data_IF_263872213482
#
_entry.id   IF_263872213482
#
_cell.length_a   1.000
_cell.length_b   1.000
_cell.length_c   1.000
_cell.angle_alpha   90.00
_cell.angle_beta   90.00
_cell.angle_gamma   90.00
#
_symmetry.space_group_name_H-M   'P 1'
#
loop_
_entity.id
_entity.type
_entity.pdbx_description
1 polymer ?
#
# COMPACT_ATOMS: atom_id res chain seq x y z
N UNK A 1 2.68 9.42 19.95
CA UNK A 1 1.89 10.09 18.58
C UNK A 1 1.95 11.34 18.69
N UNK A 2 2.19 12.02 19.80
CA UNK A 2 2.17 13.51 20.09
C UNK A 2 3.08 14.13 19.01
N UNK A 3 4.29 13.97 18.93
CA UNK A 3 5.41 14.35 17.98
C UNK A 3 5.13 14.65 16.49
N UNK A 4 4.86 13.52 16.09
CA UNK A 4 4.06 13.81 14.95
C UNK A 4 3.02 14.69 14.57
N UNK A 5 1.71 14.83 15.48
CA UNK A 5 0.75 15.88 15.42
C UNK A 5 1.03 16.99 15.52
N UNK A 6 2.36 17.09 16.53
CA UNK A 6 2.79 18.71 17.17
C UNK A 6 3.58 19.21 16.02
N UNK A 7 4.47 18.40 15.15
CA UNK A 7 5.40 18.89 13.97
C UNK A 7 4.02 19.40 13.13
N UNK A 8 2.91 18.52 12.81
CA UNK A 8 2.13 18.78 11.69
C UNK A 8 1.21 20.47 12.37
N UNK A 9 0.42 19.95 13.33
CA UNK A 9 -0.09 21.55 13.85
C UNK A 9 1.06 22.86 13.93
N UNK A 10 2.33 22.20 14.00
CA UNK A 10 3.24 23.59 14.01
C UNK A 10 3.64 23.82 12.31
N UNK A 11 3.20 23.10 11.60
CA UNK A 11 3.65 23.77 9.77
C UNK A 11 2.17 24.56 9.52
N UNK A 12 1.50 23.69 9.90
CA UNK A 12 -0.09 23.97 9.68
C UNK A 12 0.16 25.76 9.95
N UNK A 13 0.05 26.08 11.18
CA UNK A 13 0.02 27.69 12.11
C UNK A 13 1.60 28.48 11.25
N UNK A 14 2.17 27.60 10.70
CA UNK A 14 3.56 28.98 10.12
C UNK A 14 2.95 29.25 8.59
N UNK A 15 1.46 28.27 7.85
CA UNK A 15 1.10 28.77 6.79
C UNK A 15 0.28 30.02 6.26
N UNK A 16 1.03 30.77 5.46
CA UNK A 16 0.06 32.23 5.06
C UNK A 16 -1.56 31.88 5.11
N UNK A 17 -1.74 32.92 5.26
CA UNK A 17 -3.59 33.13 5.64
C UNK A 17 -4.38 33.22 4.29
N UNK A 18 -3.87 33.36 3.44
CA UNK A 18 -4.14 33.50 2.51
C UNK A 18 -4.75 32.20 1.80
N UNK A 19 -3.91 31.27 2.18
CA UNK A 19 -4.05 29.42 2.34
C UNK A 19 -5.85 29.16 2.85
N UNK A 20 -5.87 29.56 3.75
CA UNK A 20 -7.08 29.04 4.21
C UNK A 20 -8.18 29.97 3.81
N UNK A 21 -8.50 31.11 2.67
CA UNK A 21 -9.05 31.56 2.50
C UNK A 21 -10.05 31.11 0.63
N UNK A 22 -9.47 29.88 0.43
CA UNK A 22 -10.04 28.66 -0.58
C UNK A 22 -11.47 27.93 -0.02
N UNK A 23 -12.47 27.89 -0.24
CA UNK A 23 -13.51 27.58 0.45
C UNK A 23 -13.57 25.89 0.45
N UNK A 24 -12.47 25.40 -0.34
CA UNK A 24 -12.24 23.85 -0.38
C UNK A 24 -11.17 23.75 0.99
N UNK A 25 -10.46 24.54 1.40
CA UNK A 25 -8.94 24.72 2.21
C UNK A 25 -9.54 25.30 3.50
N UNK A 26 -10.45 25.19 3.93
CA UNK A 26 -11.08 25.42 5.27
C UNK A 26 -10.63 24.92 6.54
N UNK A 27 -10.22 25.91 7.74
CA UNK A 27 -9.67 25.26 8.79
C UNK A 27 -10.26 23.90 9.38
N UNK A 28 -11.54 24.40 9.01
CA UNK A 28 -11.90 22.71 10.26
C UNK A 28 -11.85 22.01 8.95
N UNK A 29 -11.83 22.04 7.91
CA UNK A 29 -11.56 20.89 7.01
C UNK A 29 -10.28 20.62 7.40
N UNK A 30 -9.08 21.35 7.20
CA UNK A 30 -8.10 21.07 7.36
C UNK A 30 -7.78 19.98 8.61
N UNK A 31 -8.28 20.17 9.77
CA UNK A 31 -8.14 19.60 11.50
C UNK A 31 -8.87 18.53 11.25
N UNK A 32 -9.98 18.03 10.56
CA UNK A 32 -10.35 17.03 10.82
C UNK A 32 -9.81 16.05 9.90
N UNK A 33 -8.97 16.57 8.30
CA UNK A 33 -8.21 15.65 7.55
C UNK A 33 -6.86 15.36 8.17
N UNK A 34 -6.34 16.20 9.08
CA UNK A 34 -4.91 16.48 9.80
C UNK A 34 -5.47 15.27 11.18
N UNK A 35 -6.39 14.96 11.34
CA UNK A 35 -7.08 13.99 12.57
C UNK A 35 -6.77 12.53 11.95
N UNK A 36 -7.63 12.72 10.74
CA UNK A 36 -7.47 11.14 10.36
C UNK A 36 -6.73 10.94 9.34
N UNK A 37 -5.67 11.65 8.75
CA UNK A 37 -4.36 11.27 7.30
C UNK A 37 -3.42 10.18 8.51
N UNK A 38 -2.84 10.62 9.67
CA UNK A 38 -1.69 10.56 10.51
C UNK A 38 -1.62 9.18 11.00
N UNK A 39 -2.99 8.69 11.83
CA UNK A 39 -3.25 7.72 12.13
C UNK A 39 -3.21 6.47 11.37
N UNK A 40 -3.60 6.66 10.21
CA UNK A 40 -4.38 5.92 9.38
C UNK A 40 -2.84 5.88 8.98
N UNK A 41 -1.82 6.47 8.28
CA UNK A 41 -1.18 6.32 7.60
C UNK A 41 0.47 5.52 8.54
N UNK A 42 0.07 5.97 9.23
CA UNK A 42 1.24 4.86 10.63
C UNK A 42 0.79 3.37 11.00
N UNK A 43 -0.17 3.63 11.06
CA UNK A 43 -1.03 2.09 11.19
C UNK A 43 -1.22 1.32 10.12
N UNK A 44 -0.86 1.62 8.77
CA UNK A 44 -0.55 1.02 7.37
C UNK A 44 1.27 0.88 7.16
N UNK A 45 1.74 2.02 7.84
CA UNK A 45 3.56 1.53 7.88
C UNK A 45 3.21 0.60 9.18
N UNK A 46 2.79 0.34 9.96
CA UNK A 46 3.53 -0.29 10.93
C UNK A 46 3.27 -1.93 10.60
N UNK A 47 1.83 -2.08 9.97
CA UNK A 47 1.83 -3.40 9.83
C UNK A 47 2.59 -3.67 8.29
N UNK A 48 2.84 -2.66 7.23
CA UNK A 48 3.89 -3.58 6.39
C UNK A 48 5.14 -2.87 6.76
N UNK A 49 5.71 -2.28 7.77
CA UNK A 49 7.44 -2.99 7.86
C UNK A 49 7.28 -3.94 8.63
N UNK A 50 6.66 -4.37 9.69
CA UNK A 50 6.73 -5.63 10.35
C UNK A 50 6.69 -7.02 9.29
N UNK A 51 5.47 -6.96 8.48
CA UNK A 51 5.16 -7.95 7.02
C UNK A 51 6.77 -7.58 6.41
N UNK A 52 7.21 -6.92 6.25
CA UNK A 52 8.55 -6.45 5.11
C UNK A 52 10.04 -7.15 6.20
N UNK A 53 9.95 -6.90 7.82
CA UNK A 53 10.93 -7.38 8.86
C UNK A 53 10.70 -8.80 8.60
N UNK A 54 9.58 -9.08 9.02
CA UNK A 54 9.45 -10.97 8.80
C UNK A 54 9.59 -11.40 7.91
N UNK A 55 9.35 -11.15 6.40
CA UNK A 55 9.63 -11.62 5.09
C UNK A 55 10.97 -11.70 5.16
N UNK A 56 12.21 -10.67 5.38
CA UNK A 56 13.19 -10.32 5.37
C UNK A 56 14.24 -11.48 6.07
N UNK A 57 13.43 -11.75 7.29
CA UNK A 57 14.01 -12.54 8.54
C UNK A 57 13.57 -14.28 8.22
N UNK A 58 12.40 -14.54 7.57
CA UNK A 58 12.32 -15.63 6.87
C UNK A 58 13.12 -16.22 5.77
N UNK A 59 13.58 -15.33 5.00
CA UNK A 59 13.81 -15.37 3.46
C UNK A 59 16.13 -15.97 4.38
N UNK A 60 16.16 -14.74 5.68
CA UNK A 60 17.57 -15.00 5.71
C UNK A 60 17.45 -16.65 6.11
N UNK A 61 16.71 -16.94 6.89
CA UNK A 61 16.42 -18.45 8.21
C UNK A 61 16.16 -19.47 6.96
N UNK A 62 15.51 -18.95 5.94
CA UNK A 62 15.65 -20.03 5.03
C UNK A 62 16.81 -20.41 4.04
N UNK A 63 17.35 -19.47 4.08
CA UNK A 63 18.83 -19.45 3.28
C UNK A 63 20.24 -20.34 4.36
N UNK A 64 19.71 -19.85 5.32
CA UNK A 64 20.75 -20.09 6.29
C UNK A 64 20.37 -21.87 7.02
N UNK A 65 18.82 -22.48 6.92
CA UNK A 65 18.62 -24.05 6.38
C UNK A 65 18.99 -24.37 5.13
N UNK A 66 19.22 -24.05 3.80
CA UNK A 66 19.58 -24.28 2.89
C UNK A 66 20.89 -24.61 2.90
N UNK A 67 21.71 -23.98 3.83
CA UNK A 67 23.24 -23.69 3.85
C UNK A 67 23.73 -24.99 4.36
N UNK A 68 23.27 -24.88 5.75
CA UNK A 68 23.06 -26.42 6.49
C UNK A 68 22.99 -27.50 6.02
N UNK A 69 22.51 -27.46 4.76
CA UNK A 69 21.88 -29.14 4.85
C UNK A 69 22.46 -29.37 3.21
N UNK A 70 23.71 -28.86 2.62
CA UNK A 70 24.79 -28.90 1.48
C UNK A 70 23.93 -29.38 0.54
N UNK A 71 24.54 -29.48 -0.49
CA UNK A 71 24.84 -28.93 -2.77
C UNK A 71 23.13 -29.76 -2.56
N UNK A 72 22.89 -31.18 -1.70
CA UNK A 72 21.42 -31.79 -2.82
C UNK A 72 20.19 -31.29 -2.16
N UNK A 73 19.77 -31.24 -1.19
CA UNK A 73 18.94 -30.44 -0.30
C UNK A 73 18.63 -28.84 -0.61
N UNK A 74 19.67 -27.94 -1.20
CA UNK A 74 20.08 -26.96 -1.58
C UNK A 74 19.06 -26.91 -2.83
N UNK A 75 19.63 -27.67 -3.88
CA UNK A 75 19.00 -27.77 -5.23
C UNK A 75 17.09 -28.29 -4.93
N UNK A 76 17.11 -28.87 -4.49
CA UNK A 76 15.10 -29.26 -3.38
C UNK A 76 14.64 -28.16 -3.06
N UNK A 77 15.59 -27.35 -2.14
CA UNK A 77 14.25 -26.01 -1.51
C UNK A 77 14.52 -25.28 -2.74
N UNK A 78 15.40 -25.14 -3.58
CA UNK A 78 15.53 -23.53 -4.52
C UNK A 78 14.25 -23.95 -5.63
N UNK A 79 14.66 -25.51 -5.74
CA UNK A 79 13.00 -25.70 -7.24
C UNK A 79 11.86 -25.47 -6.08
N UNK A 80 11.67 -26.00 -4.97
CA UNK A 80 10.15 -25.86 -4.03
C UNK A 80 10.17 -24.32 -4.15
N UNK A 81 11.17 -23.64 -3.64
CA UNK A 81 10.88 -22.37 -3.70
C UNK A 81 10.67 -21.56 -4.72
N UNK A 82 11.22 -21.73 -5.53
CA UNK A 82 11.08 -20.65 -7.29
C UNK A 82 9.82 -21.41 -7.60
N UNK A 83 8.93 -22.45 -7.80
CA UNK A 83 7.92 -23.18 -8.08
C UNK A 83 6.59 -22.20 -7.26
N UNK A 84 7.24 -22.36 -6.05
CA UNK A 84 5.72 -21.28 -4.93
C UNK A 84 5.90 -19.67 -5.63
N UNK A 85 6.90 -19.27 -6.01
CA UNK A 85 7.48 -18.01 -6.28
C UNK A 85 6.32 -17.89 -7.44
N UNK A 86 6.85 -18.66 -8.39
CA UNK A 86 5.97 -18.77 -9.85
C UNK A 86 4.43 -18.79 -9.89
N UNK A 87 4.00 -19.72 -8.84
CA UNK A 87 2.60 -20.14 -8.80
C UNK A 87 1.95 -18.70 -7.92
N UNK A 88 2.93 -17.50 -6.73
CA UNK A 88 2.47 -16.64 -6.58
C UNK A 88 2.52 -15.53 -7.32
N UNK A 89 3.17 -15.59 -8.13
CA UNK A 89 3.17 -14.30 -9.04
C UNK A 89 1.92 -14.34 -10.23
N UNK A 90 1.71 -15.99 -10.97
CA UNK A 90 0.60 -16.23 -11.37
C UNK A 90 -0.75 -15.61 -11.32
N UNK A 91 -0.98 -16.26 -9.56
CA UNK A 91 -1.89 -15.38 -9.00
C UNK A 91 -1.81 -14.16 -8.97
N UNK A 92 -1.32 -13.28 -8.75
CA UNK A 92 -1.22 -11.76 -7.93
C UNK A 92 -1.31 -11.47 -9.72
N UNK A 93 -0.61 -11.89 -10.92
CA UNK A 93 -1.22 -11.16 -12.06
C UNK A 93 -2.29 -11.73 -12.38
N UNK A 94 -3.07 -12.93 -12.37
CA UNK A 94 -4.33 -13.18 -12.10
C UNK A 94 -5.23 -11.98 -11.63
N UNK A 95 -5.37 -11.78 -10.44
CA UNK A 95 -5.84 -10.66 -9.58
C UNK A 95 -5.93 -9.27 -10.01
N UNK A 96 -4.27 -8.78 -10.56
CA UNK A 96 -4.53 -7.28 -11.64
C UNK A 96 -5.16 -7.24 -12.86
N UNK A 97 -5.37 -8.45 -13.11
CA UNK A 97 -5.99 -8.73 -14.78
C UNK A 97 -7.51 -8.07 -14.16
N UNK A 98 -8.28 -8.54 -12.93
CA UNK A 98 -9.42 -8.51 -12.59
C UNK A 98 -10.30 -7.27 -12.13
N UNK A 99 -9.03 -6.71 -11.79
CA UNK A 99 -9.33 -5.35 -11.23
C UNK A 99 -9.53 -4.14 -12.42
N UNK A 100 -8.17 -4.24 -13.26
CA UNK A 100 -8.74 -3.42 -14.38
C UNK A 100 -9.81 -3.98 -15.85
N UNK A 101 -10.20 -5.06 -15.60
CA UNK A 101 -11.72 -5.48 -16.11
C UNK A 101 -12.80 -4.27 -15.21
N UNK A 102 -12.82 -4.69 -13.87
CA UNK A 102 -14.02 -3.79 -13.34
C UNK A 102 -13.76 -2.58 -13.78
N UNK A 103 -13.17 -1.54 -13.98
CA UNK A 103 -12.59 -0.10 -13.83
C UNK A 103 -13.42 0.35 -15.60
N UNK A 104 -12.88 -0.90 -16.45
CA UNK A 104 -13.46 -0.68 -17.80
C UNK A 104 -14.48 -0.24 -18.03
N UNK A 105 -15.10 -1.58 -17.66
CA UNK A 105 -16.55 -1.95 -17.43
C UNK A 105 -17.60 -1.17 -16.86
N UNK A 106 -17.26 -0.65 -15.60
CA UNK A 106 -18.06 1.00 -15.34
C UNK A 106 -17.50 1.99 -15.85
N UNK A 107 -16.83 2.66 -16.37
CA UNK A 107 -16.53 3.40 -17.82
C UNK A 107 -17.33 3.44 -18.66
N UNK A 108 -17.64 2.38 -19.37
CA UNK A 108 -17.95 2.10 -20.75
C UNK A 108 -19.64 2.22 -20.34
N UNK A 109 -19.80 1.73 -19.17
CA UNK A 109 -21.73 2.11 -18.82
C UNK A 109 -21.60 3.34 -18.49
N UNK A 110 -21.04 4.06 -18.25
CA UNK A 110 -21.21 5.21 -17.65
C UNK A 110 -21.30 6.05 -19.46
N UNK A 111 -20.51 5.88 -20.09
CA UNK A 111 -19.89 6.85 -21.42
C UNK A 111 -21.77 6.29 -22.24
N UNK A 112 -22.22 5.17 -22.11
CA UNK A 112 -23.43 4.64 -22.32
C UNK A 112 -24.21 5.22 -22.10
N UNK A 113 -24.73 5.54 -20.71
CA UNK A 113 -25.82 6.14 -20.23
C UNK A 113 -25.83 7.65 -20.47
N UNK A 114 -24.85 8.15 -20.63
CA UNK A 114 -24.61 10.10 -21.24
C UNK A 114 -24.84 10.31 -22.38
N UNK A 115 -24.54 8.92 -23.16
CA UNK A 115 -25.04 9.39 -24.74
C UNK A 115 -26.07 9.19 -25.11
N UNK A 116 -27.07 8.32 -24.09
CA UNK A 116 -28.39 8.16 -24.65
C UNK A 116 -29.46 9.04 -23.76
N UNK A 117 -28.78 10.17 -22.93
CA UNK A 117 -29.16 11.28 -22.32
C UNK A 117 -29.02 12.84 -23.15
N UNK A 118 -28.60 12.34 -24.85
CA UNK A 118 -28.00 13.60 -25.37
C UNK A 118 -29.34 13.75 -26.63
#
# INVERSE_FOLDING_TARGET
MDRLKVLMLKKLLHMPISYFDNNDTSPAFCVAAMSQHPPTAMAALDYRVMLNISNIFASIVGVCIAFAFSWHLGLLGAVLASALLILALLNIRLSQRSHEKKDKEDTSSADTLLSGLR
#
